data_IF_125089458216
#
_entry.id   IF_125089458216
#
_cell.length_a   1.000
_cell.length_b   1.000
_cell.length_c   1.000
_cell.angle_alpha   90.00
_cell.angle_beta   90.00
_cell.angle_gamma   90.00
#
_symmetry.space_group_name_H-M   'P 1'
#
loop_
_entity.id
_entity.type
_entity.pdbx_description
1 polymer ?
#
# COMPACT_ATOMS: atom_id res chain seq x y z
N UNK A 1 -4.91 -16.27 -26.97
CA UNK A 1 -5.04 -14.84 -26.14
C UNK A 1 -4.10 -13.80 -26.88
N UNK A 2 -4.29 -12.73 -27.54
CA UNK A 2 -3.59 -11.93 -28.06
C UNK A 2 -2.64 -11.23 -27.28
N UNK A 3 -1.94 -11.53 -26.13
CA UNK A 3 -1.17 -11.23 -25.18
C UNK A 3 0.07 -10.16 -26.43
N UNK A 4 0.15 -10.36 -27.56
CA UNK A 4 1.28 -10.09 -28.28
C UNK A 4 0.75 -8.73 -28.96
N UNK A 5 -0.53 -8.76 -29.23
CA UNK A 5 -1.20 -7.15 -29.29
C UNK A 5 -1.12 -6.43 -28.51
N UNK A 6 -1.40 -6.50 -27.09
CA UNK A 6 -1.36 -6.07 -25.99
C UNK A 6 -0.05 -5.19 -25.70
N UNK A 7 0.80 -6.33 -25.81
CA UNK A 7 2.71 -6.14 -25.44
C UNK A 7 2.76 -4.78 -26.18
N UNK A 8 2.89 -4.94 -27.54
CA UNK A 8 3.16 -4.20 -28.95
C UNK A 8 2.26 -2.92 -28.62
N UNK A 9 1.03 -3.01 -28.19
CA UNK A 9 0.35 -1.14 -27.87
C UNK A 9 1.02 -0.56 -26.76
N UNK A 10 1.40 -1.85 -25.85
CA UNK A 10 2.25 -0.69 -24.41
C UNK A 10 3.31 -0.21 -24.83
N UNK A 11 4.15 -1.11 -25.27
CA UNK A 11 5.32 -0.89 -26.13
C UNK A 11 5.61 0.49 -26.84
N UNK A 12 4.32 0.55 -27.48
CA UNK A 12 4.20 2.00 -28.60
C UNK A 12 3.56 3.64 -27.55
N UNK A 13 2.78 2.71 -26.19
CA UNK A 13 2.98 3.58 -24.88
C UNK A 13 4.54 4.29 -24.57
N UNK A 14 5.02 3.21 -24.35
CA UNK A 14 6.28 3.38 -23.44
C UNK A 14 6.92 4.48 -24.35
N UNK A 15 7.33 4.01 -25.96
CA UNK A 15 7.96 4.68 -26.89
C UNK A 15 7.47 6.71 -27.06
N UNK A 16 6.05 6.64 -27.49
CA UNK A 16 5.97 7.52 -27.68
C UNK A 16 5.88 8.59 -25.93
N UNK A 17 5.59 7.69 -24.99
CA UNK A 17 6.23 8.63 -23.80
C UNK A 17 7.62 8.98 -23.74
N UNK A 18 8.59 7.84 -23.60
CA UNK A 18 9.87 7.98 -23.82
C UNK A 18 10.24 9.68 -24.79
N UNK A 19 9.75 9.81 -26.28
CA UNK A 19 9.88 10.91 -26.89
C UNK A 19 9.20 12.19 -26.86
N UNK A 20 8.16 12.15 -26.16
CA UNK A 20 7.66 13.41 -25.25
C UNK A 20 8.10 14.10 -24.27
N UNK A 21 8.92 12.93 -23.29
CA UNK A 21 9.39 13.59 -22.42
C UNK A 21 10.84 14.16 -22.38
N UNK A 22 11.60 13.50 -23.74
CA UNK A 22 12.81 13.79 -23.89
C UNK A 22 12.66 15.15 -25.00
N UNK A 23 11.52 14.90 -25.14
CA UNK A 23 11.10 16.85 -26.02
C UNK A 23 10.87 17.83 -25.18
N UNK A 24 9.87 17.65 -24.05
CA UNK A 24 9.80 18.11 -22.97
C UNK A 24 10.98 18.90 -22.65
N UNK A 25 11.87 17.88 -22.42
CA UNK A 25 13.11 18.34 -21.48
C UNK A 25 14.41 19.00 -22.42
N UNK A 26 14.39 18.79 -23.48
CA UNK A 26 15.08 19.39 -24.50
C UNK A 26 14.34 20.85 -24.04
N UNK A 27 13.33 21.18 -24.34
CA UNK A 27 12.15 22.83 -24.48
C UNK A 27 12.99 23.00 -23.17
N UNK A 28 12.57 22.27 -22.44
CA UNK A 28 12.89 23.08 -21.03
C UNK A 28 14.47 23.74 -20.46
N UNK A 29 15.86 22.70 -21.27
CA UNK A 29 16.87 22.91 -21.43
C UNK A 29 17.61 24.31 -21.98
N UNK A 30 16.26 24.30 -23.57
CA UNK A 30 16.43 25.88 -24.12
C UNK A 30 16.52 26.84 -23.47
N UNK A 31 15.03 26.63 -22.87
CA UNK A 31 14.65 27.77 -22.05
C UNK A 31 15.95 28.37 -21.04
N UNK A 32 16.08 27.62 -20.69
CA UNK A 32 16.96 27.83 -19.29
C UNK A 32 18.61 28.04 -20.13
N UNK A 33 19.27 27.67 -20.85
CA UNK A 33 19.88 28.13 -21.77
C UNK A 33 19.95 29.59 -22.15
N UNK A 34 18.86 30.08 -22.60
CA UNK A 34 18.62 31.25 -22.98
C UNK A 34 18.59 32.17 -21.77
N UNK A 35 18.00 31.76 -20.80
CA UNK A 35 17.78 32.30 -19.23
C UNK A 35 19.20 32.90 -18.85
N UNK A 36 20.14 31.72 -19.07
CA UNK A 36 21.69 31.91 -18.67
C UNK A 36 21.89 32.94 -19.54
N UNK A 37 22.16 32.97 -20.53
CA UNK A 37 22.86 33.62 -21.76
C UNK A 37 22.46 35.25 -21.08
N UNK A 38 21.13 35.77 -20.94
CA UNK A 38 20.50 36.66 -20.65
C UNK A 38 20.90 37.06 -18.90
N UNK A 39 21.53 36.46 -18.42
CA UNK A 39 22.08 36.48 -16.90
C UNK A 39 23.56 36.85 -17.25
N UNK A 40 24.04 36.30 -17.84
CA UNK A 40 25.62 36.47 -18.31
C UNK A 40 25.53 38.07 -18.76
N UNK A 41 24.78 38.21 -20.08
CA UNK A 41 24.70 39.55 -20.69
C UNK A 41 24.40 40.39 -19.51
N UNK A 42 23.58 40.63 -18.36
CA UNK A 42 23.01 41.46 -17.62
C UNK A 42 24.66 41.57 -16.62
N UNK A 43 25.04 40.88 -16.36
CA UNK A 43 26.09 40.53 -15.44
C UNK A 43 27.35 41.38 -16.12
N UNK A 44 27.58 41.16 -16.82
CA UNK A 44 28.72 42.27 -17.77
C UNK A 44 28.61 43.13 -18.38
N UNK A 45 27.70 43.44 -18.22
CA UNK A 45 27.51 45.19 -18.49
C UNK A 45 27.24 46.29 -17.12
N UNK A 46 26.91 44.97 -15.96
CA UNK A 46 27.03 46.00 -14.31
C UNK A 46 28.35 46.39 -14.17
N UNK A 47 29.40 45.47 -14.67
CA UNK A 47 30.86 45.62 -14.17
C UNK A 47 31.47 46.93 -15.05
N UNK A 48 31.03 47.53 -15.80
CA UNK A 48 31.42 48.82 -16.33
C UNK A 48 31.31 50.18 -16.47
N UNK A 49 29.96 50.63 -15.92
CA UNK A 49 29.31 51.59 -15.14
C UNK A 49 29.02 51.54 -14.14
N UNK A 50 29.13 52.71 -13.54
CA UNK A 50 28.33 53.18 -12.26
C UNK A 50 26.96 54.02 -12.19
N UNK A 51 26.37 54.06 -13.21
CA UNK A 51 25.46 54.95 -13.59
C UNK A 51 24.09 53.63 -14.60
N UNK A 52 22.78 53.90 -13.54
CA UNK A 52 21.93 53.07 -14.11
C UNK A 52 21.83 52.54 -15.53
N UNK A 53 21.67 51.18 -15.39
CA UNK A 53 21.61 50.61 -16.96
C UNK A 53 20.12 50.11 -16.99
N UNK A 54 19.56 50.30 -18.24
CA UNK A 54 18.27 50.49 -18.78
C UNK A 54 18.45 48.45 -19.42
N UNK A 55 18.10 47.65 -18.64
CA UNK A 55 18.09 46.72 -19.03
C UNK A 55 16.73 45.92 -19.60
N UNK A 56 15.79 47.05 -19.90
CA UNK A 56 14.40 46.88 -20.90
C UNK A 56 14.84 46.75 -22.41
N UNK A 57 15.92 46.85 -23.17
CA UNK A 57 16.03 46.00 -24.11
C UNK A 57 16.48 44.54 -24.27
N UNK A 58 17.16 44.10 -23.42
CA UNK A 58 17.59 42.74 -22.82
C UNK A 58 16.32 41.94 -22.56
N UNK A 59 15.52 42.56 -22.07
CA UNK A 59 14.32 41.67 -21.55
C UNK A 59 13.53 41.72 -22.73
N UNK A 60 13.24 42.54 -23.80
CA UNK A 60 12.64 42.33 -24.69
C UNK A 60 12.83 41.69 -25.99
N UNK A 61 14.02 41.35 -25.62
CA UNK A 61 15.45 40.26 -26.86
C UNK A 61 14.76 38.83 -26.07
N UNK A 62 15.21 38.75 -24.99
CA UNK A 62 14.71 37.58 -24.05
C UNK A 62 13.03 37.05 -24.47
N UNK A 63 12.32 37.84 -24.32
CA UNK A 63 10.94 37.79 -24.70
C UNK A 63 10.37 37.29 -25.83
N UNK A 64 11.06 37.79 -26.53
CA UNK A 64 11.03 37.81 -27.98
C UNK A 64 11.69 36.57 -28.56
N UNK A 65 12.89 35.76 -28.03
CA UNK A 65 13.31 34.90 -28.17
C UNK A 65 12.37 33.41 -27.54
N UNK A 66 12.17 34.06 -26.59
CA UNK A 66 11.25 33.10 -25.40
C UNK A 66 9.80 32.53 -26.96
N UNK A 67 9.53 33.61 -27.17
CA UNK A 67 7.79 33.68 -27.77
C UNK A 67 8.61 32.36 -29.11
N UNK A 68 9.83 33.15 -29.78
CA UNK A 68 10.35 31.87 -30.89
C UNK A 68 10.63 30.74 -30.39
N UNK A 69 11.25 30.22 -29.37
CA UNK A 69 11.56 28.92 -28.35
C UNK A 69 10.23 28.22 -28.41
N UNK A 70 9.31 28.85 -28.06
CA UNK A 70 8.33 28.04 -27.53
C UNK A 70 7.57 27.17 -28.92
N UNK A 71 8.27 26.02 -29.36
CA UNK A 71 7.46 24.96 -30.21
C UNK A 71 6.06 24.27 -29.29
N UNK A 72 5.22 25.18 -28.90
CA UNK A 72 4.25 24.74 -27.64
C UNK A 72 3.43 23.62 -28.93
N UNK A 73 3.60 23.48 -29.74
CA UNK A 73 2.81 23.26 -31.62
C UNK A 73 3.29 21.63 -31.14
N UNK A 74 4.66 21.45 -31.43
CA UNK A 74 5.52 20.20 -31.29
C UNK A 74 5.41 19.55 -30.55
N UNK A 75 5.39 20.31 -28.94
CA UNK A 75 5.19 19.56 -27.57
C UNK A 75 3.82 18.80 -27.66
N UNK A 76 2.41 20.16 -27.69
CA UNK A 76 1.43 19.80 -27.95
C UNK A 76 1.32 18.35 -28.90
N UNK A 77 1.95 18.81 -30.45
CA UNK A 77 1.90 17.41 -31.28
C UNK A 77 2.14 16.14 -30.84
N UNK A 78 3.17 16.06 -29.87
CA UNK A 78 3.78 14.93 -29.35
C UNK A 78 3.20 14.84 -28.14
N UNK A 79 2.46 15.38 -27.66
CA UNK A 79 1.70 15.04 -25.85
C UNK A 79 0.05 13.88 -26.89
N UNK A 80 -0.70 14.85 -28.48
CA UNK A 80 -1.30 14.26 -28.93
C UNK A 80 -0.90 12.81 -29.48
N UNK A 81 -0.40 12.61 -30.25
CA UNK A 81 0.50 11.32 -30.63
C UNK A 81 0.45 10.30 -29.05
N UNK A 82 0.90 10.55 -27.80
CA UNK A 82 0.75 10.05 -26.52
C UNK A 82 -0.37 9.55 -26.36
N UNK A 83 -1.63 10.96 -26.03
CA UNK A 83 -2.85 10.21 -25.99
C UNK A 83 -3.37 9.28 -27.06
N UNK A 84 -2.87 9.34 -28.27
CA UNK A 84 -3.45 8.66 -29.37
C UNK A 84 -2.96 6.68 -28.95
N UNK A 85 -1.73 6.98 -28.83
CA UNK A 85 -1.38 5.57 -28.47
C UNK A 85 -1.83 5.29 -26.79
N UNK A 86 -2.19 5.84 -26.10
CA UNK A 86 -2.76 5.34 -24.47
C UNK A 86 -4.21 4.98 -25.17
N UNK A 87 -5.09 5.77 -25.56
CA UNK A 87 -6.34 5.47 -26.43
C UNK A 87 -6.92 4.46 -26.94
N UNK A 88 -5.42 3.61 -27.76
CA UNK A 88 -5.50 3.00 -29.10
C UNK A 88 -5.30 1.35 -27.44
N UNK A 89 -3.98 1.62 -26.66
CA UNK A 89 -3.88 0.74 -25.72
C UNK A 89 -5.23 0.62 -24.68
N UNK A 90 -5.66 1.21 -24.54
CA UNK A 90 -7.09 1.34 -23.37
C UNK A 90 -7.71 0.27 -24.00
N UNK A 91 -8.19 0.53 -25.78
CA UNK A 91 -9.18 -0.41 -26.31
C UNK A 91 -8.56 -1.78 -26.70
N UNK A 92 -7.26 -2.47 -26.76
CA UNK A 92 -6.77 -3.00 -26.77
C UNK A 92 -6.93 -4.26 -25.56
N UNK A 93 -6.80 -3.64 -24.47
CA UNK A 93 -6.54 -3.48 -23.02
C UNK A 93 -8.54 -4.48 -22.35
N UNK A 94 -9.00 -3.36 -22.97
CA UNK A 94 -10.52 -3.75 -22.75
C UNK A 94 -11.20 -5.17 -23.68
N UNK A 95 -10.33 -5.55 -24.96
CA UNK A 95 -10.45 -6.25 -26.02
C UNK A 95 -9.88 -7.53 -25.56
N UNK A 96 -8.88 -7.50 -24.85
CA UNK A 96 -8.09 -7.94 -24.29
C UNK A 96 -8.39 -9.09 -23.43
N UNK A 97 -9.31 -8.35 -22.27
CA UNK A 97 -10.12 -9.01 -21.51
C UNK A 97 -11.34 -9.48 -21.81
N UNK A 98 -11.64 -10.36 -21.18
CA UNK A 98 -12.96 -11.36 -21.78
C UNK A 98 -13.76 -10.96 -20.16
N UNK A 99 -14.68 -9.39 -20.27
CA UNK A 99 -15.60 -9.93 -19.16
C UNK A 99 -16.61 -11.03 -19.09
N UNK A 100 -16.46 -11.93 -19.67
CA UNK A 100 -17.99 -12.98 -20.02
C UNK A 100 -16.69 -13.60 -19.35
N UNK A 101 -17.13 -14.48 -17.86
CA UNK A 101 -16.83 -15.67 -17.21
C UNK A 101 -16.52 -16.84 -17.69
N UNK A 102 -17.63 -17.01 -18.80
CA UNK A 102 -18.08 -18.00 -19.33
C UNK A 102 -17.15 -18.80 -20.56
N UNK A 103 -16.30 -17.13 -20.77
CA UNK A 103 -15.44 -17.37 -22.07
C UNK A 103 -14.18 -17.33 -21.47
N UNK A 104 -13.97 -17.61 -20.36
CA UNK A 104 -12.57 -17.55 -19.88
C UNK A 104 -12.50 -19.20 -19.21
N UNK A 105 -13.74 -20.12 -19.66
CA UNK A 105 -13.19 -21.60 -19.19
C UNK A 105 -13.33 -22.23 -20.71
N UNK A 106 -11.58 -22.30 -20.01
CA UNK A 106 -11.00 -23.44 -20.86
C UNK A 106 -11.87 -24.35 -20.85
N UNK A 107 -11.78 -25.64 -22.28
CA UNK A 107 -12.26 -26.56 -21.66
C UNK A 107 -10.81 -27.20 -20.47
N UNK A 108 -10.75 -26.96 -19.36
CA UNK A 108 -9.98 -27.84 -18.25
C UNK A 108 -11.13 -29.07 -17.90
N UNK A 109 -10.16 -30.16 -17.68
CA UNK A 109 -10.44 -31.53 -17.46
C UNK A 109 -11.11 -31.17 -16.25
N UNK A 110 -12.51 -31.55 -15.66
CA UNK A 110 -12.58 -31.92 -14.12
C UNK A 110 -11.39 -32.51 -13.21
N UNK A 111 -10.69 -31.81 -12.44
CA UNK A 111 -9.67 -32.41 -11.74
C UNK A 111 -10.56 -32.29 -10.84
N UNK A 112 -11.23 -33.39 -10.02
CA UNK A 112 -11.37 -33.78 -8.54
C UNK A 112 -10.55 -33.29 -7.33
N UNK A 113 -9.38 -33.82 -7.38
CA UNK A 113 -8.07 -33.64 -6.21
C UNK A 113 -8.11 -31.90 -6.25
N UNK A 114 -8.14 -30.87 -7.24
CA UNK A 114 -7.96 -29.38 -7.15
C UNK A 114 -8.93 -29.14 -6.43
N UNK A 115 -10.40 -29.22 -7.17
CA UNK A 115 -11.45 -28.93 -6.09
C UNK A 115 -11.79 -29.35 -4.72
N UNK A 116 -11.20 -30.63 -4.55
CA UNK A 116 -11.23 -30.99 -2.80
C UNK A 116 -10.14 -30.19 -2.27
N UNK A 117 -8.51 -30.07 -3.14
CA UNK A 117 -7.86 -29.22 -2.15
C UNK A 117 -8.70 -27.82 -2.07
N UNK A 118 -9.41 -27.20 -2.86
CA UNK A 118 -9.90 -25.55 -2.36
C UNK A 118 -10.45 -26.01 -1.51
N UNK A 119 -11.63 -27.18 -1.64
CA UNK A 119 -12.40 -26.87 -0.19
C UNK A 119 -12.24 -27.15 1.13
N UNK A 120 -10.70 -28.17 1.18
CA UNK A 120 -9.97 -28.42 2.50
C UNK A 120 -9.63 -27.28 2.90
N UNK A 121 -8.82 -26.55 2.12
CA UNK A 121 -7.90 -25.44 2.24
C UNK A 121 -9.20 -23.85 2.64
N UNK A 122 -10.32 -23.86 2.23
CA UNK A 122 -11.53 -23.32 2.89
C UNK A 122 -11.63 -23.46 4.48
N UNK A 123 -11.98 -25.02 4.81
CA UNK A 123 -12.70 -25.30 5.58
C UNK A 123 -11.27 -24.82 6.74
N UNK A 124 -10.24 -24.77 6.29
CA UNK A 124 -8.87 -24.46 7.36
C UNK A 124 -8.97 -22.98 7.31
N UNK A 125 -9.50 -22.05 6.45
CA UNK A 125 -9.50 -20.60 6.47
C UNK A 125 -10.38 -20.26 7.43
N UNK A 126 -11.33 -21.26 6.87
CA UNK A 126 -12.51 -20.71 8.42
C UNK A 126 -12.44 -20.78 9.81
N UNK A 127 -11.15 -22.00 10.10
CA UNK A 127 -11.15 -22.08 11.61
C UNK A 127 -11.82 -23.99 11.60
N UNK A 128 -12.33 -24.82 10.47
CA UNK A 128 -12.85 -25.69 10.92
C UNK A 128 -12.05 -26.60 10.63
N UNK A 129 -11.14 -26.94 11.64
CA UNK A 129 -9.90 -27.86 11.40
C UNK A 129 -10.39 -28.99 11.02
N UNK A 130 -11.54 -29.65 12.14
CA UNK A 130 -12.04 -30.93 12.51
C UNK A 130 -12.81 -31.50 11.38
N UNK A 131 -13.39 -30.38 10.34
CA UNK A 131 -14.02 -30.86 9.31
C UNK A 131 -13.24 -30.91 7.90
N UNK A 132 -12.27 -30.07 7.85
CA UNK A 132 -11.22 -30.10 6.99
C UNK A 132 -10.26 -31.86 7.16
N UNK A 133 -10.44 -31.69 8.04
CA UNK A 133 -9.33 -32.86 8.24
C UNK A 133 -10.32 -34.27 8.26
N UNK A 134 -12.03 -34.36 8.51
CA UNK A 134 -12.51 -35.34 7.87
C UNK A 134 -12.86 -35.65 6.56
N UNK A 135 -12.89 -34.03 5.70
CA UNK A 135 -13.00 -33.77 4.49
C UNK A 135 -11.65 -34.67 3.66
N UNK A 136 -10.85 -34.45 4.11
CA UNK A 136 -9.27 -34.63 3.71
C UNK A 136 -9.21 -36.02 3.43
N UNK A 137 -9.72 -36.65 4.80
CA UNK A 137 -9.81 -38.26 4.52
C UNK A 137 -10.43 -39.53 4.16
N UNK A 138 -11.99 -38.56 4.03
CA UNK A 138 -12.86 -38.65 3.20
C UNK A 138 -12.26 -38.91 1.69
N UNK A 139 -11.41 -37.97 1.21
CA UNK A 139 -11.32 -37.56 -0.06
C UNK A 139 -9.95 -38.44 -0.27
N UNK A 140 -9.26 -39.53 0.31
CA UNK A 140 -8.61 -40.50 -0.10
C UNK A 140 -6.75 -39.78 0.40
N UNK A 141 -7.16 -38.37 1.07
CA UNK A 141 -5.69 -38.06 1.67
C UNK A 141 -5.40 -36.85 0.27
N UNK A 142 -5.56 -35.59 0.61
CA UNK A 142 -4.57 -34.86 0.16
C UNK A 142 -2.96 -33.85 0.50
N UNK A 143 -1.92 -34.39 0.78
CA UNK A 143 -0.65 -34.30 0.83
C UNK A 143 -0.21 -32.62 0.53
N UNK A 144 -1.53 -32.05 -0.53
CA UNK A 144 -1.45 -29.97 -0.90
C UNK A 144 -2.52 -29.48 0.21
N UNK A 145 -2.33 -29.65 1.41
CA UNK A 145 -2.80 -28.71 2.57
C UNK A 145 -1.81 -27.97 2.78
N UNK A 146 -1.35 -27.46 2.19
CA UNK A 146 -0.28 -26.49 2.98
C UNK A 146 -0.67 -24.74 4.00
N UNK A 147 -2.14 -24.64 3.74
CA UNK A 147 -2.77 -23.47 4.79
C UNK A 147 -2.89 -24.13 5.72
N UNK A 148 -3.32 -25.27 6.35
CA UNK A 148 -3.87 -25.97 7.76
C UNK A 148 -3.00 -25.16 8.69
N UNK A 149 -1.07 -25.56 8.70
CA UNK A 149 -0.41 -25.39 9.55
C UNK A 149 -0.77 -23.54 9.99
N UNK A 150 -0.09 -22.43 8.67
CA UNK A 150 -0.44 -21.63 8.52
C UNK A 150 -1.44 -20.91 9.57
N UNK A 151 -2.67 -21.61 9.45
CA UNK A 151 -4.39 -20.93 9.63
C UNK A 151 -4.44 -21.52 11.32
N UNK A 152 -4.04 -22.50 11.64
CA UNK A 152 -3.74 -23.33 12.74
C UNK A 152 -3.06 -22.39 14.05
N UNK A 153 -1.72 -22.04 13.54
CA UNK A 153 -1.01 -20.91 14.16
C UNK A 153 -1.68 -19.52 13.81
N UNK A 154 -2.33 -19.43 12.69
CA UNK A 154 -3.40 -17.90 13.41
C UNK A 154 -4.16 -17.87 14.43
N UNK A 155 -4.89 -18.98 14.54
CA UNK A 155 -6.26 -19.12 15.09
C UNK A 155 -5.88 -19.51 16.66
N UNK A 156 -4.36 -19.85 16.94
CA UNK A 156 -4.06 -20.21 18.12
C UNK A 156 -3.74 -18.78 18.83
N UNK A 157 -3.01 -18.14 17.80
CA UNK A 157 -2.59 -16.56 18.67
C UNK A 157 -4.16 -15.74 18.40
N UNK A 158 -4.81 -15.79 17.71
CA UNK A 158 -6.39 -14.92 17.91
C UNK A 158 -6.58 -15.53 19.37
N UNK A 159 -6.72 -16.44 19.72
CA UNK A 159 -7.39 -17.10 20.91
C UNK A 159 -6.73 -16.90 22.01
N UNK A 160 -5.13 -16.55 21.91
CA UNK A 160 -4.41 -16.28 23.04
C UNK A 160 -4.83 -14.58 23.12
N UNK A 161 -5.21 -13.80 22.25
CA UNK A 161 -5.07 -12.40 22.06
C UNK A 161 -6.37 -11.99 22.91
N UNK A 162 -7.07 -12.80 22.73
CA UNK A 162 -8.83 -12.84 23.46
C UNK A 162 -8.40 -13.04 25.05
N UNK A 163 -7.96 -13.92 25.22
CA UNK A 163 -6.75 -13.70 26.79
C UNK A 163 -6.19 -12.99 27.17
N UNK A 164 -6.10 -11.81 26.15
CA UNK A 164 -5.02 -10.72 26.52
C UNK A 164 -3.91 -11.12 26.97
N UNK A 165 -3.65 -12.62 26.26
CA UNK A 165 -1.86 -12.67 25.90
C UNK A 165 -1.44 -12.38 24.65
N UNK A 166 -1.01 -11.31 24.65
CA UNK A 166 0.05 -10.76 23.47
C UNK A 166 1.47 -11.59 23.41
N UNK A 167 1.88 -12.83 23.71
CA UNK A 167 2.70 -12.87 23.59
C UNK A 167 3.29 -13.86 22.49
N UNK A 168 2.71 -14.93 21.81
CA UNK A 168 2.20 -15.09 20.49
C UNK A 168 2.11 -14.50 19.51
N UNK A 169 1.74 -13.60 19.59
CA UNK A 169 1.52 -12.21 18.56
C UNK A 169 2.70 -11.69 18.28
N UNK A 170 3.39 -11.58 19.40
CA UNK A 170 4.57 -10.81 19.07
C UNK A 170 5.84 -12.05 18.76
N UNK A 171 5.81 -13.02 19.60
CA UNK A 171 6.65 -13.65 19.17
C UNK A 171 6.12 -14.32 17.72
N UNK A 172 5.14 -14.26 16.80
CA UNK A 172 5.10 -14.83 15.52
C UNK A 172 5.35 -13.14 14.41
N UNK A 173 5.05 -12.09 14.88
CA UNK A 173 5.47 -10.82 14.13
C UNK A 173 7.08 -10.68 14.35
N UNK A 174 7.93 -11.23 15.10
CA UNK A 174 9.36 -11.36 15.27
C UNK A 174 9.96 -11.59 14.60
N UNK A 175 9.29 -13.32 14.05
CA UNK A 175 9.96 -14.39 13.28
C UNK A 175 9.71 -14.25 11.97
N UNK A 176 8.66 -13.28 11.82
CA UNK A 176 7.92 -12.61 10.63
C UNK A 176 8.64 -11.26 10.16
N UNK A 177 9.51 -10.70 10.65
CA UNK A 177 9.84 -8.95 10.70
C UNK A 177 10.11 -8.83 9.42
N UNK A 178 10.94 -9.44 8.42
CA UNK A 178 11.87 -9.34 7.39
C UNK A 178 10.73 -9.35 6.53
N UNK A 179 9.35 -10.55 6.30
CA UNK A 179 8.45 -10.21 5.41
C UNK A 179 7.37 -9.43 5.69
N UNK A 180 7.03 -9.06 7.34
CA UNK A 180 6.34 -7.73 7.38
C UNK A 180 6.61 -6.25 6.67
N UNK A 181 8.07 -6.02 6.69
CA UNK A 181 9.31 -5.17 6.14
C UNK A 181 9.09 -4.90 4.83
N UNK A 182 9.09 -6.19 3.92
CA UNK A 182 8.76 -6.34 2.80
C UNK A 182 7.46 -5.59 2.15
N UNK A 183 6.44 -6.01 2.66
CA UNK A 183 4.73 -6.08 2.81
C UNK A 183 4.63 -4.48 3.24
N UNK A 184 5.40 -3.72 3.82
CA UNK A 184 5.54 -2.76 4.37
C UNK A 184 3.93 -2.71 5.49
N UNK A 185 4.19 -3.64 5.93
CA UNK A 185 3.36 -4.12 7.55
C UNK A 185 3.48 -2.98 8.60
N UNK A 186 2.39 -2.54 9.19
CA UNK A 186 2.30 -2.02 10.62
C UNK A 186 2.11 -3.25 12.00
N UNK A 187 1.74 -4.54 10.96
CA UNK A 187 1.24 -5.25 12.50
C UNK A 187 2.44 -5.11 13.81
N UNK A 188 3.59 -5.57 13.81
CA UNK A 188 4.50 -5.45 14.60
C UNK A 188 4.62 -4.17 15.70
N UNK A 189 4.65 -2.73 14.94
CA UNK A 189 4.05 -1.76 15.95
C UNK A 189 3.12 -2.50 16.42
N UNK A 190 2.02 -2.00 15.69
CA UNK A 190 0.25 -1.98 15.99
C UNK A 190 0.58 -2.93 17.33
N UNK A 191 0.95 -4.36 17.33
CA UNK A 191 1.29 -5.38 18.32
C UNK A 191 2.10 -4.80 19.72
N UNK A 192 3.19 -4.23 19.72
CA UNK A 192 3.71 -3.79 21.05
C UNK A 192 3.52 -2.22 21.07
N UNK A 193 2.37 -1.93 20.74
CA UNK A 193 1.39 -0.65 20.64
C UNK A 193 0.65 -0.95 22.07
N UNK A 194 -0.31 -2.23 21.18
CA UNK A 194 -0.96 -2.91 22.24
C UNK A 194 -0.66 -3.00 23.58
N UNK A 195 0.68 -3.93 23.21
CA UNK A 195 1.22 -4.38 24.87
C UNK A 195 2.05 -3.06 25.12
N UNK A 196 1.91 -2.31 25.09
CA UNK A 196 2.73 -1.10 25.78
C UNK A 196 1.51 -0.53 26.61
N UNK A 197 0.31 -0.67 25.80
CA UNK A 197 -1.12 -0.04 26.74
C UNK A 197 -1.54 -1.14 27.62
N UNK A 198 -1.66 -2.55 27.76
CA UNK A 198 -2.03 -3.36 28.68
C UNK A 198 -0.74 -3.14 29.72
N UNK A 199 0.65 -2.67 29.49
CA UNK A 199 1.38 -3.20 31.09
C UNK A 199 0.66 -1.46 31.53
N UNK A 200 0.63 -0.50 30.56
CA UNK A 200 0.05 0.79 31.45
C UNK A 200 -0.91 0.88 31.99
N UNK A 201 -1.91 0.00 31.40
CA UNK A 201 -3.22 -0.36 32.19
C UNK A 201 -3.21 -1.12 33.57
N UNK A 202 -2.44 -2.30 33.66
CA UNK A 202 -2.02 -2.66 34.57
C UNK A 202 -0.89 -1.99 35.92
N UNK A 203 -0.61 -0.89 35.60
CA UNK A 203 -0.44 -0.06 37.05
C UNK A 203 1.08 0.13 36.79
N UNK A 204 1.79 -0.04 35.93
CA UNK A 204 3.28 0.54 36.10
C UNK A 204 3.81 1.52 35.10
N UNK A 205 3.72 3.03 35.35
CA UNK A 205 4.13 4.10 34.09
C UNK A 205 5.74 3.29 33.66
N UNK A 206 6.31 3.17 34.22
CA UNK A 206 7.71 2.64 34.55
C UNK A 206 8.35 1.35 33.66
N UNK A 207 7.63 0.25 33.99
CA UNK A 207 7.46 -0.76 32.75
C UNK A 207 7.49 -0.41 31.65
N UNK A 208 5.63 0.30 31.23
CA UNK A 208 5.89 0.86 30.16
C UNK A 208 6.27 1.14 29.29
N UNK A 209 7.02 2.96 30.11
CA UNK A 209 8.03 3.47 29.58
C UNK A 209 9.15 2.43 28.94
N UNK A 210 9.97 1.31 30.11
CA UNK A 210 10.97 0.48 30.13
C UNK A 210 11.02 -0.66 28.51
N UNK A 211 9.60 -0.40 28.48
CA UNK A 211 8.63 -1.45 27.39
C UNK A 211 9.00 -0.52 25.94
N UNK A 212 8.57 0.68 26.20
CA UNK A 212 8.87 1.28 24.96
C UNK A 212 10.20 1.70 24.70
N UNK A 213 11.08 1.57 25.31
CA UNK A 213 11.88 1.79 25.11
C UNK A 213 13.11 0.79 24.62
N UNK A 214 12.63 -0.58 24.39
CA UNK A 214 13.18 -1.76 24.35
C UNK A 214 12.61 -1.75 22.93
N UNK A 215 11.45 -1.29 22.67
CA UNK A 215 10.41 -2.53 21.68
C UNK A 215 10.11 -1.20 20.13
N UNK A 216 10.03 -0.09 20.97
CA UNK A 216 9.21 1.20 20.07
C UNK A 216 10.25 1.81 19.43
N UNK A 217 11.67 1.69 19.90
CA UNK A 217 13.14 2.51 19.30
C UNK A 217 13.15 2.68 17.92
N UNK A 218 13.29 1.36 17.79
CA UNK A 218 13.63 0.34 15.95
C UNK A 218 12.16 1.88 15.14
N UNK A 219 11.17 1.56 15.63
CA UNK A 219 9.92 2.10 14.46
C UNK A 219 10.06 3.94 14.63
N UNK A 220 11.03 4.27 15.98
CA UNK A 220 10.89 6.00 16.04
C UNK A 220 11.21 6.67 14.73
N UNK A 221 12.00 6.18 14.04
CA UNK A 221 12.50 7.42 12.97
C UNK A 221 11.17 7.26 11.97
N UNK A 222 10.61 6.37 11.48
CA UNK A 222 9.38 5.94 10.41
C UNK A 222 7.68 6.60 11.25
N UNK A 223 7.95 5.87 12.41
CA UNK A 223 6.51 6.06 13.20
C UNK A 223 6.13 7.08 14.55
N UNK A 224 6.77 8.27 14.13
CA UNK A 224 7.02 9.28 15.18
C UNK A 224 5.62 9.87 15.54
N UNK A 225 4.66 10.15 14.89
CA UNK A 225 3.79 10.94 15.30
C UNK A 225 2.63 9.33 15.78
N UNK A 226 2.66 8.31 15.83
CA UNK A 226 1.94 7.20 16.60
C UNK A 226 2.89 6.93 17.80
N UNK A 227 4.08 7.40 17.63
CA UNK A 227 4.98 6.69 19.27
C UNK A 227 4.87 8.10 19.81
N UNK A 228 4.89 9.02 19.88
CA UNK A 228 4.00 10.50 20.26
C UNK A 228 3.21 10.35 20.99
N UNK A 229 2.06 9.71 19.92
CA UNK A 229 1.03 9.39 20.95
C UNK A 229 0.89 8.73 22.18
N UNK A 230 1.35 7.28 21.86
CA UNK A 230 1.54 6.62 23.16
C UNK A 230 2.43 6.96 24.33
N UNK A 231 3.46 8.03 24.02
CA UNK A 231 3.88 8.35 25.08
C UNK A 231 3.34 9.50 25.24
N UNK A 232 2.12 10.35 25.03
CA UNK A 232 1.06 11.09 25.77
C UNK A 232 0.26 9.94 26.38
N UNK A 233 0.27 9.31 26.55
CA UNK A 233 -0.85 7.94 27.03
C UNK A 233 -0.31 8.39 28.53
N UNK A 234 1.03 8.28 28.51
CA UNK A 234 1.30 8.25 30.03
C UNK A 234 0.95 9.01 31.38
N UNK A 235 0.80 10.26 30.68
CA UNK A 235 0.20 11.55 31.54
C UNK A 235 -1.49 10.97 31.64
N UNK A 236 -1.59 10.54 30.90
CA UNK A 236 -3.44 9.78 30.73
C UNK A 236 -3.40 8.47 31.65
N UNK A 237 -2.98 7.98 32.36
CA UNK A 237 -2.25 6.71 32.73
C UNK A 237 -3.38 6.03 33.50
N UNK A 238 -3.86 7.35 34.45
CA UNK A 238 -5.30 6.76 35.64
C UNK A 238 -6.59 6.94 34.86
N UNK A 239 -6.11 7.55 33.52
CA UNK A 239 -7.67 7.82 32.94
C UNK A 239 -7.53 7.81 31.27
N UNK A 240 -7.21 6.87 31.09
CA UNK A 240 -7.26 6.62 29.42
C UNK A 240 -8.37 7.11 28.49
N UNK A 241 -9.83 6.60 29.00
CA UNK A 241 -10.73 6.62 29.07
C UNK A 241 -11.01 8.47 28.07
N UNK A 242 -10.48 9.35 29.12
CA UNK A 242 -10.59 10.64 29.11
C UNK A 242 -8.95 11.41 28.25
N UNK A 243 -8.73 10.78 27.72
CA UNK A 243 -7.41 10.85 26.70
C UNK A 243 -7.64 11.56 25.66
N UNK A 244 -7.60 13.23 24.86
CA UNK A 244 -7.48 13.27 23.68
C UNK A 244 -6.98 12.78 22.94
N UNK A 245 -6.57 11.95 22.75
CA UNK A 245 -5.38 10.70 22.17
C UNK A 245 -5.92 9.02 21.87
N UNK A 246 -7.50 9.31 22.11
CA UNK A 246 -8.39 7.70 21.97
C UNK A 246 -7.35 7.13 20.62
N UNK A 247 -7.03 6.21 20.70
CA UNK A 247 -6.72 5.01 19.96
C UNK A 247 -7.17 5.17 19.02
N UNK A 248 -7.40 4.97 17.39
CA UNK A 248 -8.41 5.28 16.36
C UNK A 248 -9.17 4.89 16.58
N UNK A 249 -10.41 5.01 16.52
CA UNK A 249 -11.88 3.97 16.46
C UNK A 249 -11.63 2.54 15.79
N UNK A 250 -10.85 2.55 14.83
CA UNK A 250 -10.46 1.78 14.26
C UNK A 250 -9.79 0.59 15.04
N UNK A 251 -9.35 0.64 16.00
CA UNK A 251 -8.79 -0.50 17.36
C UNK A 251 -10.02 -1.01 18.06
N UNK A 252 -11.29 -0.12 18.07
CA UNK A 252 -12.56 -0.78 18.83
C UNK A 252 -13.47 -1.34 17.52
N UNK A 253 -13.15 -1.28 16.32
CA UNK A 253 -13.59 -1.92 15.01
C UNK A 253 -12.93 -3.38 15.53
N UNK A 254 -11.95 -3.91 16.19
CA UNK A 254 -11.43 -5.27 16.14
C UNK A 254 -12.02 -5.53 17.44
N UNK A 255 -12.98 -4.54 18.27
CA UNK A 255 -13.83 -5.45 19.39
C UNK A 255 -14.91 -5.33 18.27
N UNK A 256 -15.79 -4.62 17.90
CA UNK A 256 -17.09 -5.09 17.31
C UNK A 256 -17.12 -5.58 15.95
N UNK A 257 -16.20 -5.85 15.16
CA UNK A 257 -16.22 -6.66 14.41
C UNK A 257 -15.88 -8.30 14.68
N UNK A 258 -14.98 -8.52 15.79
CA UNK A 258 -15.16 -9.53 16.47
C UNK A 258 -16.42 -10.23 16.99
N UNK A 259 -16.94 -9.29 17.72
CA UNK A 259 -18.55 -9.46 17.93
C UNK A 259 -19.55 -9.77 17.33
N UNK A 260 -19.63 -9.08 16.01
CA UNK A 260 -20.49 -9.69 14.61
C UNK A 260 -20.59 -11.26 14.56
N UNK A 261 -18.91 -11.83 13.95
CA UNK A 261 -18.46 -13.20 13.81
C UNK A 261 -18.73 -14.16 14.73
N UNK A 262 -19.12 -13.20 16.16
CA UNK A 262 -19.75 -14.71 17.19
C UNK A 262 -21.44 -14.93 16.86
N UNK A 263 -21.87 -13.67 16.12
CA UNK A 263 -23.32 -13.15 15.97
C UNK A 263 -23.93 -14.57 15.34
N UNK A 264 -23.14 -15.17 14.16
CA UNK A 264 -23.85 -15.82 13.16
C UNK A 264 -24.06 -17.95 13.42
N UNK A 265 -23.99 -17.97 15.20
CA UNK A 265 -24.55 -19.44 15.06
C UNK A 265 -25.28 -19.65 16.24
N UNK A 266 -26.59 -19.04 16.20
CA UNK A 266 -27.43 -19.80 17.20
C UNK A 266 -28.90 -19.12 16.34
N UNK A 267 -29.67 -19.24 15.40
CA UNK A 267 -30.94 -19.53 15.09
C UNK A 267 -30.91 -21.12 15.35
N UNK A 268 -31.56 -21.44 16.95
CA UNK A 268 -32.24 -22.82 17.30
C UNK A 268 -33.60 -22.76 16.20
N UNK A 269 -34.09 -23.85 15.50
CA UNK A 269 -35.36 -24.00 15.16
C UNK A 269 -36.02 -24.16 16.22
N UNK A 270 -36.74 -23.27 16.44
CA UNK A 270 -38.04 -23.63 17.47
C UNK A 270 -38.98 -24.19 16.18
N UNK A 271 -39.63 -25.90 16.32
CA UNK A 271 -40.76 -26.07 15.62
C UNK A 271 -41.62 -26.18 17.12
N UNK A 272 -43.22 -25.24 16.64
CA UNK A 272 -44.34 -25.19 17.27
C UNK A 272 -45.14 -26.22 16.15
N UNK A 273 -45.75 -26.80 16.70
CA UNK A 273 -47.09 -27.60 16.46
C UNK A 273 -48.09 -26.94 15.74
#
# INVERSE_FOLDING_TARGET
MELDSLREAFDRVVEKRVLSSTKVQEAIDQIVDEVKQVISKMQMMDTDSMDSCDHSPILAELKAKLNEMVPLNQLEGCQKELNVALSKYLKVLEKSFSTDISKAYRNVDFEASTVNNIIANHFYRQGLFDLGDSFVHECGGSDETYLKLPFQEMYGILEAMKGRNLEPALTWAANNHDKLLQNSSMLELRLHSLQFVEILTKGSRDNALQYARTHLVSFASVHKAEIQKLMACLIWADRLEQSPYTLDQSFSTTQSSFARCSGSSRATRTLRC
#
